data_IF_828222378098
#
_entry.id   IF_828222378098
#
_cell.length_a   1.000
_cell.length_b   1.000
_cell.length_c   1.000
_cell.angle_alpha   90.00
_cell.angle_beta   90.00
_cell.angle_gamma   90.00
#
_symmetry.space_group_name_H-M   'P 1'
#
loop_
_entity.id
_entity.type
_entity.pdbx_description
1 polymer ?
#
# COMPACT_ATOMS: atom_id res chain seq x y z
N UNK A 1 6.28 42.69 -26.44
CA UNK A 1 7.14 42.17 -25.84
C UNK A 1 7.68 41.55 -24.16
N UNK A 2 7.65 42.75 -23.42
CA UNK A 2 8.07 42.47 -21.79
C UNK A 2 6.59 42.27 -21.08
N UNK A 3 5.63 42.32 -21.59
CA UNK A 3 3.75 41.74 -20.56
C UNK A 3 4.10 39.91 -21.15
N UNK A 4 4.11 39.63 -22.23
CA UNK A 4 4.43 38.18 -22.77
C UNK A 4 4.89 37.18 -22.23
N UNK A 5 6.41 37.82 -21.75
CA UNK A 5 7.45 36.92 -20.34
C UNK A 5 7.28 36.90 -18.78
N UNK A 6 6.25 38.37 -18.71
CA UNK A 6 5.92 38.21 -17.18
C UNK A 6 4.67 37.04 -17.04
N UNK A 7 3.43 37.12 -18.17
CA UNK A 7 3.04 36.51 -17.97
C UNK A 7 3.62 34.86 -18.23
N UNK A 8 4.31 34.38 -18.89
CA UNK A 8 5.12 32.98 -19.27
C UNK A 8 5.63 32.94 -17.57
N UNK A 9 6.16 34.04 -17.32
CA UNK A 9 7.09 33.83 -15.74
C UNK A 9 6.11 33.33 -14.54
N UNK A 10 5.08 33.95 -14.28
CA UNK A 10 3.95 33.63 -13.73
C UNK A 10 3.02 32.65 -13.88
N UNK A 11 3.11 31.83 -15.18
CA UNK A 11 2.52 30.57 -14.98
C UNK A 11 3.38 29.59 -14.43
N UNK A 12 4.65 29.21 -14.86
CA UNK A 12 5.59 28.66 -14.76
C UNK A 12 5.88 29.15 -13.02
N UNK A 13 6.00 29.89 -12.55
CA UNK A 13 5.33 29.71 -10.92
C UNK A 13 4.37 28.92 -10.45
N UNK A 14 2.77 29.29 -10.89
CA UNK A 14 2.15 28.31 -10.29
C UNK A 14 1.62 26.91 -10.73
N UNK A 15 2.74 26.63 -11.82
CA UNK A 15 2.92 25.15 -11.97
C UNK A 15 3.70 24.67 -11.07
N UNK A 16 4.83 25.69 -10.44
CA UNK A 16 5.85 25.00 -9.88
C UNK A 16 5.37 24.82 -8.26
N UNK A 17 4.34 25.37 -8.26
CA UNK A 17 4.33 25.82 -6.92
C UNK A 17 2.80 24.52 -6.81
N UNK A 18 2.05 24.22 -8.16
CA UNK A 18 0.69 23.00 -7.87
C UNK A 18 1.68 21.66 -8.01
N UNK A 19 3.20 21.62 -8.68
CA UNK A 19 3.99 20.37 -8.86
C UNK A 19 4.33 20.40 -7.62
N UNK A 20 5.00 20.83 -6.72
CA UNK A 20 5.40 20.87 -5.22
C UNK A 20 3.87 20.26 -4.46
N UNK A 21 3.08 20.97 -4.40
CA UNK A 21 1.71 20.40 -3.39
C UNK A 21 1.65 19.06 -3.92
N UNK A 22 1.54 18.59 -5.42
CA UNK A 22 1.49 16.75 -5.69
C UNK A 22 2.35 16.29 -4.93
N UNK A 23 4.26 16.68 -5.34
CA UNK A 23 4.66 15.81 -4.73
C UNK A 23 5.05 15.65 -3.16
N UNK A 24 4.39 16.58 -2.42
CA UNK A 24 4.45 16.42 -1.07
C UNK A 24 3.85 15.39 -0.63
N UNK A 25 2.43 15.29 -1.58
CA UNK A 25 1.49 13.92 -1.71
C UNK A 25 2.29 12.64 -1.93
N UNK A 26 3.15 12.92 -2.68
CA UNK A 26 3.66 12.04 -2.98
C UNK A 26 4.91 10.96 -2.48
N UNK A 27 4.90 10.86 -1.30
CA UNK A 27 5.33 9.92 -0.01
C UNK A 27 6.86 9.93 -0.11
N UNK A 28 7.63 11.29 -0.17
CA UNK A 28 9.26 11.67 0.87
C UNK A 28 8.49 12.21 2.01
N UNK A 29 8.57 11.61 2.95
CA UNK A 29 8.91 11.53 4.45
C UNK A 29 7.72 10.99 5.58
N UNK A 30 7.18 10.20 4.47
CA UNK A 30 6.87 9.04 5.29
C UNK A 30 7.02 8.24 6.26
N UNK A 31 7.01 7.72 7.32
CA UNK A 31 7.57 6.82 8.68
C UNK A 31 6.48 6.06 9.03
N UNK A 32 6.62 4.72 9.25
CA UNK A 32 5.62 4.35 10.04
C UNK A 32 6.18 4.35 11.33
N UNK A 33 5.11 4.94 12.20
CA UNK A 33 4.89 5.00 13.81
C UNK A 33 3.97 4.04 14.27
N UNK A 34 3.23 3.41 13.92
CA UNK A 34 2.76 1.65 14.83
C UNK A 34 2.12 1.21 13.87
N UNK A 35 1.77 -0.01 14.17
CA UNK A 35 1.72 -1.03 13.52
C UNK A 35 0.76 -1.81 14.61
N UNK A 36 -0.52 -2.47 13.99
CA UNK A 36 -1.47 -3.44 14.69
C UNK A 36 -1.86 -4.64 14.09
N UNK A 37 -2.09 -5.72 14.99
CA UNK A 37 -3.07 -6.69 13.73
C UNK A 37 -4.59 -6.30 14.22
N UNK A 38 -5.13 -6.51 12.82
CA UNK A 38 -6.71 -5.92 12.90
C UNK A 38 -7.86 -7.51 13.11
N UNK A 39 -7.23 -8.38 12.26
CA UNK A 39 -7.81 -9.35 12.22
C UNK A 39 -7.05 -10.53 11.81
N UNK A 40 -7.16 -11.67 12.34
CA UNK A 40 -6.70 -13.06 11.52
C UNK A 40 -7.54 -13.67 10.90
N UNK A 41 -7.62 -14.00 9.76
CA UNK A 41 -8.79 -15.59 8.93
C UNK A 41 -8.12 -16.68 8.46
N UNK A 42 -8.98 -17.39 8.17
CA UNK A 42 -7.79 -18.68 7.00
C UNK A 42 -9.74 -18.95 6.04
N UNK A 43 -9.26 -19.27 4.86
CA UNK A 43 -9.70 -19.18 3.73
C UNK A 43 -9.43 -21.02 3.16
N UNK A 44 -10.63 -21.36 2.82
CA UNK A 44 -10.52 -22.66 1.84
C UNK A 44 -9.93 -22.36 0.28
N UNK A 45 -8.82 -22.33 0.02
CA UNK A 45 -8.43 -22.36 -1.73
C UNK A 45 -8.63 -23.74 -2.34
N UNK A 46 -9.07 -24.12 -3.40
CA UNK A 46 -9.16 -24.94 -3.87
C UNK A 46 -7.48 -24.86 -5.02
N UNK A 47 -6.51 -25.76 -4.42
CA UNK A 47 -5.10 -25.61 -5.75
C UNK A 47 -5.29 -27.12 -6.24
N UNK A 48 -4.63 -27.53 -7.28
CA UNK A 48 -3.65 -28.89 -7.31
C UNK A 48 -2.28 -28.55 -6.87
N UNK A 49 -2.01 -30.32 -6.12
CA UNK A 49 -0.57 -29.64 -5.47
C UNK A 49 0.03 -30.96 -6.54
N UNK A 50 1.54 -30.52 -6.83
CA UNK A 50 2.38 -30.84 -7.73
C UNK A 50 1.53 -32.18 -7.97
N UNK A 51 1.93 -33.30 -7.00
CA UNK A 51 1.80 -34.59 -7.06
C UNK A 51 0.58 -36.02 -6.43
N UNK A 52 -0.24 -34.36 -6.49
CA UNK A 52 -1.92 -35.30 -6.69
C UNK A 52 -2.53 -34.74 -8.09
N UNK A 53 -2.90 -35.73 -8.81
CA UNK A 53 -4.21 -35.22 -9.58
C UNK A 53 -5.57 -34.30 -9.60
N UNK A 54 -5.78 -34.58 -7.96
CA UNK A 54 -7.12 -34.07 -7.76
C UNK A 54 -7.48 -32.83 -7.06
N UNK A 55 -7.80 -31.52 -7.09
CA UNK A 55 -8.14 -30.57 -6.51
C UNK A 55 -8.30 -30.87 -5.13
N UNK A 56 -7.51 -30.14 -4.09
CA UNK A 56 -7.39 -30.67 -2.71
C UNK A 56 -7.96 -29.12 -1.96
N UNK A 57 -8.20 -28.73 -1.01
CA UNK A 57 -8.91 -27.67 -0.27
C UNK A 57 -7.63 -27.61 0.91
N UNK A 58 -6.81 -26.37 0.31
CA UNK A 58 -5.92 -25.71 1.05
C UNK A 58 -6.43 -24.86 2.41
N UNK A 59 -5.85 -24.96 3.42
CA UNK A 59 -6.57 -24.18 4.66
C UNK A 59 -5.28 -22.61 4.61
N UNK A 60 -5.91 -21.49 4.05
CA UNK A 60 -4.43 -20.54 3.98
C UNK A 60 -5.09 -19.64 5.22
N UNK A 61 -3.97 -19.45 5.95
CA UNK A 61 -4.12 -18.12 6.58
C UNK A 61 -3.35 -17.46 6.64
N UNK A 62 -4.77 -15.75 6.68
CA UNK A 62 -3.82 -14.64 6.76
C UNK A 62 -3.75 -13.83 7.88
N UNK A 63 -3.08 -12.64 7.63
CA UNK A 63 -3.87 -11.61 8.65
C UNK A 63 -3.51 -10.16 8.21
N UNK A 64 -4.53 -9.49 8.78
CA UNK A 64 -4.78 -8.16 8.41
C UNK A 64 -3.75 -7.11 8.79
N UNK A 65 -3.20 -6.19 8.91
CA UNK A 65 -2.22 -5.35 9.93
C UNK A 65 -2.78 -4.10 9.49
N UNK A 66 -3.29 -2.89 10.44
CA UNK A 66 -3.13 -1.70 10.41
C UNK A 66 -1.89 -1.14 10.68
N UNK A 67 -1.13 -0.21 9.55
CA UNK A 67 -0.28 0.60 9.50
C UNK A 67 -0.53 1.85 9.28
N UNK A 68 -0.58 2.85 10.68
CA UNK A 68 -0.25 4.37 10.63
C UNK A 68 0.92 4.74 9.92
N UNK A 69 0.85 6.02 9.34
CA UNK A 69 2.06 6.63 8.77
C UNK A 69 1.77 7.38 9.03
N UNK A 70 2.77 8.46 9.55
CA UNK A 70 3.30 9.94 9.61
C UNK A 70 4.12 10.50 8.47
N UNK A 71 3.24 11.44 7.90
CA UNK A 71 3.84 12.37 7.10
C UNK A 71 4.56 13.85 7.85
N UNK A 72 5.98 13.47 7.93
CA UNK A 72 6.55 14.92 8.62
C UNK A 72 6.63 16.23 7.60
N UNK A 73 6.12 16.41 6.62
CA UNK A 73 6.04 17.09 5.38
C UNK A 73 4.85 18.40 5.83
N UNK A 74 3.76 17.26 5.76
CA UNK A 74 2.39 17.20 5.93
C UNK A 74 1.54 17.77 7.27
N UNK A 75 2.61 17.40 8.05
CA UNK A 75 1.69 16.85 9.63
C UNK A 75 0.56 16.14 9.53
N UNK A 76 0.54 14.67 8.63
CA UNK A 76 -1.02 14.21 8.78
C UNK A 76 -0.44 12.66 8.97
N UNK A 77 -1.17 12.08 9.33
CA UNK A 77 -1.03 10.24 9.68
C UNK A 77 -2.56 9.68 8.40
N UNK A 78 -1.86 8.79 8.63
CA UNK A 78 -2.67 8.14 7.59
C UNK A 78 -2.87 6.32 7.64
N UNK A 79 -3.77 6.04 7.03
CA UNK A 79 -4.02 4.01 8.07
C UNK A 79 -3.81 3.47 6.66
N UNK A 80 -3.44 2.75 6.37
CA UNK A 80 -3.25 1.78 5.56
C UNK A 80 -3.69 0.12 5.87
N UNK A 81 -4.80 -0.62 5.79
CA UNK A 81 -4.71 -1.96 5.50
C UNK A 81 -3.55 -2.77 5.01
N UNK A 82 -3.28 -3.70 5.17
CA UNK A 82 -2.10 -4.74 4.61
C UNK A 82 -2.85 -5.90 5.12
N UNK A 83 -2.93 -7.01 4.10
CA UNK A 83 -3.16 -8.44 4.55
C UNK A 83 -2.11 -8.96 4.36
N UNK A 84 -1.43 -9.86 4.97
CA UNK A 84 0.16 -10.56 5.16
C UNK A 84 -0.70 -12.11 4.68
N UNK A 85 0.10 -12.87 3.76
CA UNK A 85 -0.22 -14.31 3.86
C UNK A 85 0.98 -14.98 5.46
N UNK A 86 -0.04 -15.79 5.88
CA UNK A 86 0.83 -16.32 6.96
C UNK A 86 1.27 -18.22 6.83
N UNK A 87 0.45 -18.97 6.39
CA UNK A 87 1.03 -20.23 6.23
C UNK A 87 -0.44 -20.50 5.41
N UNK A 88 -0.29 -21.97 4.64
CA UNK A 88 -1.04 -22.79 3.85
C UNK A 88 -0.72 -24.07 4.49
N UNK A 89 -1.40 -25.20 4.60
CA UNK A 89 -1.38 -26.25 4.23
C UNK A 89 -2.36 -26.96 3.42
N UNK A 90 -1.56 -27.90 2.67
CA UNK A 90 -1.75 -28.83 1.63
C UNK A 90 -2.09 -30.19 2.36
N UNK A 91 -3.43 -30.67 2.32
CA UNK A 91 -3.42 -31.79 3.08
C UNK A 91 -3.20 -33.07 2.44
N UNK A 92 -2.22 -33.29 0.88
CA UNK A 92 -1.59 -34.23 0.81
C UNK A 92 -0.19 -34.09 1.49
N UNK A 93 0.41 -33.66 1.93
CA UNK A 93 1.77 -33.78 2.44
C UNK A 93 1.77 -35.53 3.61
N UNK A 94 1.03 -36.47 3.11
CA UNK A 94 1.15 -37.73 3.72
C UNK A 94 1.16 -38.63 3.15
#
# INVERSE_FOLDING_TARGET
MKKFIAFICALVLVCSIAAVTLAACDHPGQTLVYSTITRTWTEPRWVQCAYNPYMHAHTIKYMEKANVYYCHICDRSYVKYITVFLSETCPCVH
#
